data_IF_848796572990
#
_entry.id   IF_848796572990
#
_cell.length_a   1.000
_cell.length_b   1.000
_cell.length_c   1.000
_cell.angle_alpha   90.00
_cell.angle_beta   90.00
_cell.angle_gamma   90.00
#
_symmetry.space_group_name_H-M   'P 1'
#
loop_
_entity.id
_entity.type
_entity.pdbx_description
1 polymer ?
#
# COMPACT_ATOMS: atom_id res chain seq x y z
N UNK A 1 -29.96 -31.56 42.32
CA UNK A 1 -28.91 -30.66 41.68
C UNK A 1 -28.52 -31.82 40.65
N UNK A 2 -28.65 -31.41 39.31
CA UNK A 2 -28.32 -31.97 38.11
C UNK A 2 -27.40 -31.74 37.38
N UNK A 3 -26.27 -31.71 37.21
CA UNK A 3 -25.05 -30.89 36.61
C UNK A 3 -25.08 -32.05 34.96
N UNK A 4 -25.53 -30.99 34.08
CA UNK A 4 -25.61 -31.58 32.87
C UNK A 4 -24.01 -31.16 31.94
N UNK A 5 -23.28 -32.23 31.63
CA UNK A 5 -22.31 -31.87 31.05
C UNK A 5 -22.54 -31.99 29.41
N UNK A 6 -22.25 -31.19 28.88
CA UNK A 6 -22.05 -31.37 27.31
C UNK A 6 -20.92 -31.72 27.16
N UNK A 7 -20.47 -32.85 26.52
CA UNK A 7 -19.20 -33.47 25.52
C UNK A 7 -19.79 -32.74 24.04
N UNK A 8 -18.79 -32.38 23.71
CA UNK A 8 -18.28 -32.22 22.23
C UNK A 8 -17.57 -33.13 21.52
N UNK A 9 -17.90 -33.78 20.36
CA UNK A 9 -16.94 -35.26 19.61
C UNK A 9 -16.32 -33.81 19.04
N UNK A 10 -14.92 -34.56 19.49
CA UNK A 10 -14.04 -34.47 17.83
C UNK A 10 -13.89 -35.10 17.17
N UNK A 11 -14.40 -34.30 16.22
CA UNK A 11 -13.96 -34.92 14.36
C UNK A 11 -12.35 -34.45 14.08
N UNK A 12 -11.54 -35.60 14.06
CA UNK A 12 -11.18 -35.40 13.10
C UNK A 12 -10.85 -36.16 11.72
N UNK A 13 -10.80 -34.95 10.74
CA UNK A 13 -10.79 -35.18 9.37
C UNK A 13 -9.20 -35.57 8.94
N UNK A 14 -8.48 -36.23 8.97
CA UNK A 14 -7.03 -36.58 7.93
C UNK A 14 -7.41 -36.25 6.32
N UNK A 15 -7.14 -35.63 5.87
CA UNK A 15 -7.13 -35.21 4.16
C UNK A 15 -5.76 -35.77 3.57
N UNK A 16 -5.42 -36.92 3.43
CA UNK A 16 -4.02 -37.26 2.96
C UNK A 16 -3.87 -37.14 1.29
N UNK A 17 -2.90 -36.62 1.17
CA UNK A 17 -2.46 -36.88 -0.25
C UNK A 17 -2.88 -36.77 -1.71
N UNK A 18 -2.53 -35.75 -2.60
CA UNK A 18 -2.18 -36.23 -4.17
C UNK A 18 -1.59 -35.58 -4.64
N UNK A 19 -0.61 -36.15 -5.29
CA UNK A 19 0.70 -35.24 -5.99
C UNK A 19 -0.02 -35.78 -7.00
N UNK A 20 0.52 -35.13 -8.21
CA UNK A 20 0.64 -35.35 -10.01
C UNK A 20 0.78 -34.23 -10.87
N UNK A 21 1.88 -33.95 -11.57
CA UNK A 21 2.36 -33.89 -12.72
C UNK A 21 1.69 -33.40 -13.46
N UNK A 22 1.83 -32.31 -14.42
CA UNK A 22 1.47 -32.18 -15.67
C UNK A 22 2.78 -31.10 -16.26
N UNK A 23 3.68 -32.12 -16.47
CA UNK A 23 4.61 -31.16 -17.44
C UNK A 23 4.45 -30.96 -18.59
N UNK A 24 4.50 -29.79 -19.75
CA UNK A 24 4.05 -29.47 -21.05
C UNK A 24 5.00 -28.84 -20.99
N UNK A 25 5.53 -28.56 -21.98
CA UNK A 25 7.02 -28.10 -22.52
C UNK A 25 6.45 -26.99 -23.62
N UNK A 26 6.74 -25.62 -23.51
CA UNK A 26 7.13 -24.79 -24.92
C UNK A 26 8.39 -24.37 -25.08
N UNK A 27 9.03 -24.45 -26.00
CA UNK A 27 9.77 -24.11 -27.24
C UNK A 27 10.39 -22.99 -26.98
N UNK A 28 11.83 -23.19 -26.12
CA UNK A 28 12.60 -21.29 -26.34
C UNK A 28 13.15 -21.44 -27.84
N UNK A 29 12.10 -20.46 -27.93
CA UNK A 29 12.85 -19.55 -29.12
C UNK A 29 13.75 -18.52 -28.50
N UNK A 30 15.41 -18.71 -29.00
CA UNK A 30 16.82 -18.32 -29.09
C UNK A 30 16.52 -17.42 -29.67
N UNK A 31 15.93 -15.73 -29.39
CA UNK A 31 17.08 -14.53 -30.40
C UNK A 31 18.13 -14.61 -29.98
N UNK A 32 19.37 -14.72 -30.53
CA UNK A 32 20.79 -13.72 -30.56
C UNK A 32 20.01 -12.88 -31.03
N UNK A 33 20.27 -11.85 -30.09
CA UNK A 33 20.62 -10.29 -30.90
C UNK A 33 22.05 -9.75 -29.72
N UNK A 34 22.89 -9.76 -30.62
CA UNK A 34 24.04 -9.23 -29.72
C UNK A 34 23.77 -7.52 -29.81
N UNK A 35 23.21 -7.11 -28.52
CA UNK A 35 23.80 -6.05 -28.02
C UNK A 35 24.32 -5.87 -26.58
N UNK A 36 24.94 -5.13 -26.29
CA UNK A 36 26.00 -4.67 -25.52
C UNK A 36 25.14 -4.74 -24.39
N UNK A 37 25.51 -5.19 -23.28
CA UNK A 37 24.19 -5.01 -21.99
C UNK A 37 25.06 -3.89 -21.02
N UNK A 38 25.70 -2.99 -21.84
CA UNK A 38 25.85 -1.69 -21.16
C UNK A 38 25.44 -0.26 -20.99
N UNK A 39 24.36 -0.92 -21.96
CA UNK A 39 23.44 0.66 -22.10
C UNK A 39 21.90 0.46 -21.71
N UNK A 40 21.48 -0.26 -20.78
CA UNK A 40 20.25 -0.45 -20.12
C UNK A 40 20.76 -0.32 -18.39
N UNK A 41 21.51 -0.07 -18.47
CA UNK A 41 21.92 0.32 -16.58
C UNK A 41 21.73 1.86 -16.52
N UNK A 42 20.99 2.98 -17.59
CA UNK A 42 21.30 4.24 -17.18
C UNK A 42 19.72 5.78 -17.20
N UNK A 43 18.69 4.30 -17.18
CA UNK A 43 17.57 4.85 -17.40
C UNK A 43 16.46 4.38 -16.38
N UNK A 44 16.89 3.76 -14.94
CA UNK A 44 15.94 3.96 -14.33
C UNK A 44 16.28 4.52 -13.12
N UNK A 45 16.68 5.62 -13.03
CA UNK A 45 16.34 6.40 -11.57
C UNK A 45 16.87 7.90 -12.05
N UNK A 46 16.28 8.60 -12.86
CA UNK A 46 15.04 10.04 -13.03
C UNK A 46 14.26 9.50 -12.02
N UNK A 47 14.43 9.89 -10.45
CA UNK A 47 14.11 10.69 -9.58
C UNK A 47 14.10 11.95 -9.90
N UNK A 48 13.18 12.88 -10.97
CA UNK A 48 12.52 13.93 -11.04
C UNK A 48 12.94 14.83 -9.88
N UNK A 49 14.21 15.00 -8.99
CA UNK A 49 14.29 15.82 -8.44
C UNK A 49 13.48 17.56 -9.25
N UNK A 50 12.47 17.67 -9.15
CA UNK A 50 12.18 19.06 -9.46
C UNK A 50 12.70 19.87 -8.19
N UNK A 51 14.14 20.94 -8.95
CA UNK A 51 13.97 21.99 -7.97
C UNK A 51 13.47 22.70 -7.79
N UNK A 52 12.93 22.53 -6.63
CA UNK A 52 12.11 23.59 -5.75
C UNK A 52 13.00 24.14 -5.27
N UNK A 53 12.83 25.60 -5.79
CA UNK A 53 13.48 27.10 -5.25
C UNK A 53 13.61 26.67 -4.14
N UNK A 54 14.00 27.88 -3.44
CA UNK A 54 13.90 28.17 -2.52
C UNK A 54 13.03 29.13 -1.70
N UNK A 55 12.09 28.66 -0.74
CA UNK A 55 11.20 29.18 -0.76
C UNK A 55 9.57 28.73 -1.58
N UNK A 56 9.59 27.36 -1.64
CA UNK A 56 8.67 27.32 -2.55
C UNK A 56 7.77 25.92 -1.41
N UNK A 57 6.89 25.47 -1.25
CA UNK A 57 6.37 24.93 -0.21
C UNK A 57 6.68 23.65 -1.18
N UNK A 58 6.86 22.27 -0.14
CA UNK A 58 6.58 21.12 -0.87
C UNK A 58 5.87 20.17 -0.68
N UNK A 59 4.80 19.97 -1.42
CA UNK A 59 3.71 18.87 -1.19
C UNK A 59 4.27 17.59 -1.78
N UNK A 60 3.93 16.36 -0.90
CA UNK A 60 4.29 15.05 -1.29
C UNK A 60 3.15 14.62 -1.45
N UNK A 61 2.90 13.49 -2.67
CA UNK A 61 1.63 13.14 -2.97
C UNK A 61 1.60 11.52 -2.73
N UNK A 62 1.04 10.98 -2.24
CA UNK A 62 0.76 9.26 -1.91
C UNK A 62 -0.64 8.75 -2.55
N UNK A 63 -0.57 7.85 -3.57
CA UNK A 63 -1.45 7.56 -3.66
C UNK A 63 -2.02 6.16 -3.32
N UNK A 64 -3.68 6.70 -3.06
CA UNK A 64 -4.03 5.23 -2.02
C UNK A 64 -5.45 5.20 -3.31
N UNK A 65 -4.80 4.36 -4.18
CA UNK A 65 -5.93 3.56 -4.99
C UNK A 65 -6.35 2.27 -5.36
N UNK A 66 -7.21 1.92 -5.45
CA UNK A 66 -7.83 0.36 -5.59
C UNK A 66 -8.51 0.13 -4.52
N UNK A 67 -8.19 -1.11 -4.19
CA UNK A 67 -8.96 -1.94 -2.78
C UNK A 67 -8.05 -1.58 -2.24
N UNK A 68 -7.94 -1.17 -0.55
CA UNK A 68 -7.73 -0.96 0.56
C UNK A 68 -7.22 -2.55 1.22
N UNK A 69 -5.94 -2.79 0.80
CA UNK A 69 -5.03 -3.92 1.79
C UNK A 69 -3.87 -3.52 1.46
N UNK A 70 -2.70 -4.76 1.72
CA UNK A 70 -1.47 -4.43 2.23
C UNK A 70 -0.59 -3.86 1.54
N UNK A 71 -0.81 -4.19 -0.15
CA UNK A 71 0.42 -2.92 -0.96
C UNK A 71 -0.12 -1.56 -0.64
N UNK A 72 -1.44 -1.10 -0.26
CA UNK A 72 -1.81 -0.17 -0.24
C UNK A 72 -0.85 0.49 0.96
N UNK A 73 -1.06 -0.15 2.37
CA UNK A 73 -0.27 -0.20 3.69
C UNK A 73 0.86 0.09 2.90
N UNK A 74 1.66 -1.10 2.67
CA UNK A 74 3.13 -0.27 2.29
C UNK A 74 3.61 0.58 1.65
N UNK A 75 2.77 0.75 0.37
CA UNK A 75 2.38 2.68 -0.32
C UNK A 75 2.89 3.78 0.72
N UNK A 76 1.76 3.78 1.45
CA UNK A 76 1.59 4.64 2.48
C UNK A 76 2.44 5.22 3.37
N UNK A 77 3.47 4.09 3.90
CA UNK A 77 4.21 4.01 5.47
C UNK A 77 5.60 4.17 4.60
N UNK A 78 6.15 3.76 2.93
CA UNK A 78 6.97 4.33 2.08
C UNK A 78 6.74 5.67 2.53
N UNK A 79 5.75 5.91 1.34
CA UNK A 79 4.92 7.38 1.43
C UNK A 79 5.62 8.43 2.64
N UNK A 80 4.84 8.62 3.67
CA UNK A 80 4.90 9.36 4.87
C UNK A 80 6.48 9.25 5.50
N UNK A 81 7.62 8.25 5.44
CA UNK A 81 8.77 7.95 5.45
C UNK A 81 9.61 9.20 4.29
N UNK A 82 8.91 8.74 2.94
CA UNK A 82 10.04 9.74 2.40
C UNK A 82 9.65 11.47 2.41
N UNK A 83 8.20 11.26 2.64
CA UNK A 83 7.98 13.09 2.78
C UNK A 83 8.47 13.23 3.81
N UNK A 84 8.82 12.71 5.36
CA UNK A 84 9.77 13.23 6.50
C UNK A 84 11.16 13.36 6.11
N UNK A 85 11.27 12.58 5.28
CA UNK A 85 13.17 12.62 4.59
C UNK A 85 13.30 13.86 3.83
N UNK A 86 12.26 13.85 2.43
CA UNK A 86 12.30 15.09 1.77
C UNK A 86 11.73 16.53 2.48
N UNK A 87 11.33 16.91 3.66
CA UNK A 87 10.98 17.44 4.46
C UNK A 87 9.81 18.29 3.61
N UNK A 88 9.10 17.49 3.28
CA UNK A 88 7.48 18.31 2.80
C UNK A 88 7.02 18.83 3.44
N UNK A 89 6.16 20.32 2.58
CA UNK A 89 5.32 20.80 4.02
C UNK A 89 4.27 20.60 4.41
N UNK A 90 3.52 19.17 3.32
CA UNK A 90 2.52 19.20 3.24
C UNK A 90 2.57 17.47 2.50
N UNK A 91 1.61 16.27 3.47
CA UNK A 91 1.48 15.41 2.63
C UNK A 91 -0.17 15.40 1.61
N UNK A 92 -0.20 14.84 0.78
CA UNK A 92 -1.64 14.77 -0.12
C UNK A 92 -1.47 13.22 -0.29
N UNK A 93 -3.07 12.42 0.61
CA UNK A 93 -3.45 11.51 -0.04
C UNK A 93 -4.18 11.62 -1.32
N UNK A 94 -3.97 11.23 -2.04
CA UNK A 94 -4.84 11.02 -3.69
C UNK A 94 -5.68 10.13 -3.45
N UNK A 95 -6.76 9.90 -3.12
CA UNK A 95 -7.50 9.18 -2.80
C UNK A 95 -8.60 8.48 -3.81
N UNK A 96 -8.90 7.30 -4.09
CA UNK A 96 -9.62 6.99 -5.33
C UNK A 96 -9.99 5.26 -5.08
N UNK A 97 -11.07 4.97 -3.97
CA UNK A 97 -10.88 3.62 -3.69
C UNK A 97 -12.21 2.83 -3.39
N UNK A 98 -12.74 1.74 -3.67
CA UNK A 98 -14.32 1.51 -3.32
C UNK A 98 -14.07 0.74 -2.01
N UNK A 99 -12.93 0.94 -1.14
CA UNK A 99 -12.90 0.21 0.22
C UNK A 99 -12.02 -0.93 0.13
N UNK A 100 -11.71 -1.83 0.99
CA UNK A 100 -11.09 -2.68 1.23
C UNK A 100 -11.24 -3.17 2.93
N UNK A 101 -10.15 -3.87 3.18
CA UNK A 101 -10.12 -4.91 4.14
C UNK A 101 -10.18 -4.03 5.33
N UNK A 102 -10.73 -4.47 6.47
CA UNK A 102 -10.72 -3.29 7.50
C UNK A 102 -9.74 -3.34 8.78
N UNK A 103 -9.26 -4.42 8.92
CA UNK A 103 -7.85 -4.75 9.14
C UNK A 103 -6.66 -3.78 8.65
N UNK A 104 -6.62 -3.79 7.73
CA UNK A 104 -5.58 -3.00 6.93
C UNK A 104 -6.01 -1.63 7.30
N UNK A 105 -7.47 -1.45 7.27
CA UNK A 105 -7.88 0.04 7.39
C UNK A 105 -7.43 0.99 8.74
N UNK A 106 -7.83 0.08 9.91
CA UNK A 106 -7.42 0.64 11.11
C UNK A 106 -5.70 0.57 11.39
N UNK A 107 -4.62 -0.20 10.56
CA UNK A 107 -3.48 -0.19 10.71
C UNK A 107 -3.20 0.96 10.03
N UNK A 108 -3.31 1.20 8.75
CA UNK A 108 -3.44 2.64 7.82
C UNK A 108 -3.53 3.95 8.71
N UNK A 109 -4.99 3.82 9.54
CA UNK A 109 -5.56 4.80 10.56
C UNK A 109 -4.30 5.50 11.70
N UNK A 110 -3.89 4.14 11.49
CA UNK A 110 -2.83 4.21 13.11
C UNK A 110 -1.33 4.78 12.83
N UNK A 111 -1.06 4.71 11.29
CA UNK A 111 0.33 5.00 10.68
C UNK A 111 0.19 6.46 10.55
N UNK A 112 -1.18 7.20 9.68
CA UNK A 112 -1.35 8.53 9.50
C UNK A 112 -1.29 9.46 11.17
N UNK A 113 -1.71 8.51 12.15
CA UNK A 113 -2.14 9.47 13.94
C UNK A 113 -0.46 9.30 14.06
N UNK A 114 0.10 8.22 14.08
CA UNK A 114 1.24 8.38 14.41
C UNK A 114 2.29 9.44 13.68
N UNK A 115 2.07 9.74 12.72
CA UNK A 115 3.00 10.11 11.63
C UNK A 115 2.55 11.67 11.70
N UNK A 116 2.09 11.98 12.98
CA UNK A 116 1.94 13.55 13.03
C UNK A 116 2.30 14.11 14.13
N UNK A 117 3.13 12.95 14.77
CA UNK A 117 4.53 13.34 15.94
C UNK A 117 5.92 13.53 15.08
N UNK A 118 5.62 13.10 13.99
CA UNK A 118 7.07 12.74 12.88
C UNK A 118 7.18 14.03 11.81
N UNK A 119 6.13 14.44 11.56
CA UNK A 119 5.77 15.66 10.21
C UNK A 119 4.82 16.80 10.73
N UNK A 120 5.75 17.90 10.67
CA UNK A 120 5.25 19.26 11.29
C UNK A 120 4.06 19.64 10.15
N UNK A 121 3.58 18.75 9.14
CA UNK A 121 2.53 19.30 8.09
C UNK A 121 1.36 19.09 8.05
N UNK A 122 0.40 19.30 7.60
CA UNK A 122 -0.84 18.56 7.73
C UNK A 122 -0.27 17.64 6.57
N UNK A 123 -1.66 16.57 6.89
CA UNK A 123 -1.59 15.60 6.15
C UNK A 123 -3.30 15.53 5.81
N UNK A 124 -3.66 16.05 4.09
CA UNK A 124 -4.55 16.03 3.56
C UNK A 124 -5.17 14.91 2.54
N UNK A 125 -6.18 14.58 2.68
CA UNK A 125 -6.82 13.68 1.89
C UNK A 125 -7.71 14.58 0.61
N UNK A 126 -7.14 13.96 -0.76
CA UNK A 126 -7.60 14.99 -1.38
C UNK A 126 -8.45 13.83 -2.14
N UNK A 127 -9.78 14.01 -1.91
CA UNK A 127 -10.55 12.56 -3.02
C UNK A 127 -10.87 13.00 -4.80
N UNK A 128 -9.95 12.29 -5.05
CA UNK A 128 -9.89 12.56 -6.37
C UNK A 128 -11.26 12.01 -7.03
N UNK A 129 -11.70 10.50 -6.35
CA UNK A 129 -12.72 10.05 -7.40
C UNK A 129 -14.05 9.50 -6.37
N UNK A 130 -13.63 8.77 -5.23
CA UNK A 130 -14.35 8.20 -4.67
C UNK A 130 -13.34 7.40 -3.40
N UNK A 131 -13.83 8.07 -1.88
CA UNK A 131 -13.65 7.43 -0.78
C UNK A 131 -14.75 6.76 -0.30
N UNK A 132 -14.82 5.41 -0.30
CA UNK A 132 -16.40 4.18 -0.11
C UNK A 132 -15.54 3.42 1.10
N UNK A 133 -16.35 3.33 1.87
CA UNK A 133 -16.15 2.33 2.91
C UNK A 133 -14.68 2.77 3.92
N UNK A 134 -14.00 1.76 3.56
CA UNK A 134 -12.20 2.12 4.01
C UNK A 134 -11.70 3.71 3.78
N UNK A 135 -12.30 3.99 2.75
CA UNK A 135 -12.00 5.00 2.24
C UNK A 135 -12.37 6.52 2.94
N UNK A 136 -13.28 6.08 3.11
CA UNK A 136 -13.73 6.98 3.94
C UNK A 136 -13.11 7.44 5.78
N UNK A 137 -12.88 6.28 6.55
CA UNK A 137 -12.48 6.06 7.46
C UNK A 137 -10.82 6.51 7.60
N UNK A 138 -10.25 6.15 6.39
CA UNK A 138 -8.90 6.44 6.43
C UNK A 138 -9.10 8.16 5.90
N UNK A 139 -10.11 8.68 5.42
CA UNK A 139 -9.79 10.35 5.14
C UNK A 139 -9.91 10.80 5.85
N UNK A 140 -10.93 10.82 7.04
CA UNK A 140 -11.21 11.21 8.47
C UNK A 140 -10.44 10.99 9.42
N UNK A 141 -9.29 10.18 9.10
CA UNK A 141 -8.09 9.99 10.02
C UNK A 141 -6.62 11.27 9.66
N UNK A 142 -6.98 11.86 8.74
CA UNK A 142 -6.04 13.19 8.51
C UNK A 142 -6.69 14.03 8.43
N UNK A 143 -5.82 15.61 8.70
CA UNK A 143 -6.02 17.01 9.10
C UNK A 143 -7.35 17.75 8.68
N UNK A 144 -7.33 17.14 7.30
CA UNK A 144 -8.31 18.06 6.09
C UNK A 144 -8.58 16.85 5.08
N UNK A 145 -9.90 17.38 4.62
CA UNK A 145 -10.33 16.49 3.57
C UNK A 145 -10.63 17.71 2.13
N UNK A 146 -10.57 17.35 1.38
CA UNK A 146 -10.69 18.05 0.02
C UNK A 146 -11.16 17.39 -1.28
#
# INVERSE_FOLDING_TARGET
MATLGFAFPLLAEENSSLSEEANAGSSLVVAESNGSLDDLASETNASEQADYGEGKAKAYVIPVRDQIGGPILDILRRGLKDAIRAKANTVILDMNTPGGELGVTLEIMQEIIESFERFDGPIITYVNTEAISAGAYIAVATNEIA
#
